data_IF_007180942297
#
_entry.id   IF_007180942297
#
_cell.length_a   1.000
_cell.length_b   1.000
_cell.length_c   1.000
_cell.angle_alpha   90.00
_cell.angle_beta   90.00
_cell.angle_gamma   90.00
#
_symmetry.space_group_name_H-M   'P 1'
#
loop_
_entity.id
_entity.type
_entity.pdbx_description
1 polymer ?
#
# COMPACT_ATOMS: atom_id res chain seq x y z
N UNK A 1 -8.85 17.95 30.80
CA UNK A 1 -8.72 17.33 29.81
C UNK A 1 -8.36 15.83 30.53
N UNK A 2 -9.20 15.27 31.31
CA UNK A 2 -8.58 14.04 31.65
C UNK A 2 -10.04 12.85 31.42
N UNK A 3 -10.88 13.17 30.39
CA UNK A 3 -11.49 11.88 29.74
C UNK A 3 -12.14 12.28 28.51
N UNK A 4 -11.63 12.31 27.76
CA UNK A 4 -11.97 12.16 26.22
C UNK A 4 -10.75 11.05 25.14
N UNK A 5 -11.53 9.48 25.84
CA UNK A 5 -10.95 8.51 25.90
C UNK A 5 -10.82 7.89 24.24
N UNK A 6 -11.00 8.75 23.17
CA UNK A 6 -10.99 8.40 21.43
C UNK A 6 -10.23 9.29 20.94
N UNK A 7 -8.93 8.92 20.63
CA UNK A 7 -7.88 9.29 19.36
C UNK A 7 -8.89 8.84 18.33
N UNK A 8 -9.15 9.08 16.89
CA UNK A 8 -9.93 8.21 16.75
C UNK A 8 -9.47 7.12 15.24
N UNK A 9 -8.53 7.30 15.20
CA UNK A 9 -7.37 6.23 14.42
C UNK A 9 -6.85 5.16 15.15
N UNK A 10 -5.58 5.44 16.32
CA UNK A 10 -4.83 4.54 17.00
C UNK A 10 -5.80 3.91 17.74
N UNK A 11 -6.36 4.64 18.61
CA UNK A 11 -7.56 3.84 19.58
C UNK A 11 -8.34 3.12 19.51
N UNK A 12 -9.14 2.93 18.16
CA UNK A 12 -10.09 2.44 17.33
C UNK A 12 -9.23 1.32 16.85
N UNK A 13 -8.12 0.85 16.27
CA UNK A 13 -7.56 -0.23 15.82
C UNK A 13 -6.90 -1.30 16.99
N UNK A 14 -6.49 -0.46 18.49
CA UNK A 14 -5.96 -1.48 19.07
C UNK A 14 -6.87 -1.75 20.24
N UNK A 15 -8.33 -1.14 20.16
CA UNK A 15 -9.62 -1.40 20.68
C UNK A 15 -10.60 -2.86 19.44
N UNK A 16 -10.14 -2.58 18.39
CA UNK A 16 -10.48 -3.51 17.52
C UNK A 16 -10.07 -5.00 17.30
N UNK A 17 -8.55 -5.02 17.92
CA UNK A 17 -7.71 -6.17 18.15
C UNK A 17 -7.97 -6.74 19.39
N UNK A 18 -8.41 -5.66 20.51
CA UNK A 18 -8.48 -6.25 21.92
C UNK A 18 -9.77 -7.27 21.52
N UNK A 19 -11.24 -6.87 20.76
CA UNK A 19 -12.27 -7.40 20.90
C UNK A 19 -11.92 -9.01 20.24
N UNK A 20 -11.12 -8.78 18.98
CA UNK A 20 -10.82 -10.21 17.79
C UNK A 20 -9.82 -10.77 19.24
N UNK A 21 -9.22 -10.48 20.37
CA UNK A 21 -8.17 -11.13 20.56
C UNK A 21 -9.22 -12.08 21.78
N UNK A 22 -10.29 -11.42 22.50
CA UNK A 22 -11.29 -11.50 23.28
C UNK A 22 -12.20 -12.86 22.84
N UNK A 23 -12.50 -12.84 21.78
CA UNK A 23 -13.89 -13.33 20.71
C UNK A 23 -13.38 -14.64 20.03
N UNK A 24 -12.10 -14.37 18.83
CA UNK A 24 -12.04 -15.01 17.80
C UNK A 24 -12.33 -16.60 17.79
N UNK A 25 -11.88 -16.69 19.05
CA UNK A 25 -11.90 -18.19 19.45
C UNK A 25 -13.55 -18.93 19.20
N UNK A 26 -14.35 -17.90 19.45
CA UNK A 26 -15.91 -18.48 19.15
C UNK A 26 -16.20 -18.55 18.16
N UNK A 27 -15.79 -18.18 16.69
CA UNK A 27 -15.74 -18.12 15.27
C UNK A 27 -14.63 -19.50 15.08
N UNK A 28 -14.15 -20.33 15.39
CA UNK A 28 -12.95 -21.12 15.40
C UNK A 28 -11.67 -20.41 15.05
N UNK A 29 -11.68 -19.14 15.12
CA UNK A 29 -10.07 -18.92 14.65
C UNK A 29 -8.94 -18.52 16.34
N UNK A 30 -8.23 -18.43 15.53
CA UNK A 30 -7.04 -18.46 16.76
C UNK A 30 -6.35 -17.38 16.95
N UNK A 31 -6.33 -16.61 18.35
CA UNK A 31 -5.63 -15.53 18.77
C UNK A 31 -4.30 -15.33 18.70
N UNK A 32 -3.56 -16.36 19.02
CA UNK A 32 -2.53 -17.00 18.35
C UNK A 32 -1.74 -16.32 17.05
N UNK A 33 -3.03 -16.36 16.20
CA UNK A 33 -2.44 -16.26 14.28
C UNK A 33 -3.45 -15.36 13.99
N UNK A 34 -3.74 -14.18 14.52
CA UNK A 34 -3.94 -13.11 14.06
C UNK A 34 -3.02 -12.01 13.02
N UNK A 35 -3.62 -12.40 11.88
CA UNK A 35 -2.71 -11.38 10.78
C UNK A 35 -3.63 -9.97 10.52
N UNK A 36 -3.29 -8.94 10.26
CA UNK A 36 -3.96 -7.57 9.69
C UNK A 36 -3.39 -7.42 8.61
N UNK A 37 -4.17 -6.23 7.97
CA UNK A 37 -3.87 -5.91 6.38
C UNK A 37 -4.65 -5.05 6.15
N UNK A 38 -3.84 -4.25 4.98
CA UNK A 38 -4.74 -3.21 4.87
C UNK A 38 -3.86 -2.30 3.49
N UNK A 39 -4.93 -1.63 2.83
CA UNK A 39 -4.40 -0.79 1.75
C UNK A 39 -4.33 0.44 1.83
N UNK A 40 -3.11 1.13 1.01
CA UNK A 40 -3.16 2.55 0.77
C UNK A 40 -2.89 3.59 2.30
N UNK A 41 -4.34 3.99 3.09
CA UNK A 41 -4.05 4.72 3.97
C UNK A 41 -4.31 3.46 5.49
N UNK A 42 -4.89 2.27 4.88
CA UNK A 42 -4.75 1.04 5.48
C UNK A 42 -3.51 0.49 6.20
N UNK A 43 -2.80 0.47 5.03
CA UNK A 43 -1.50 0.32 5.20
C UNK A 43 -0.53 0.94 6.04
N UNK A 44 -0.62 2.33 5.29
CA UNK A 44 -0.21 3.07 6.69
C UNK A 44 -0.95 3.30 8.50
N UNK A 45 -2.45 3.11 8.28
CA UNK A 45 -2.67 2.37 9.96
C UNK A 45 -1.80 0.84 10.27
N UNK A 46 -1.63 0.13 9.50
CA UNK A 46 -0.71 -1.03 10.02
C UNK A 46 0.54 -0.16 10.13
N UNK A 47 0.88 0.14 9.82
CA UNK A 47 2.66 0.54 10.28
C UNK A 47 2.47 1.66 11.38
N UNK A 48 1.20 1.91 11.90
CA UNK A 48 1.37 2.47 13.14
C UNK A 48 0.87 1.68 13.93
N UNK A 49 -0.18 0.85 13.66
CA UNK A 49 0.25 0.16 15.21
C UNK A 49 1.39 -0.95 15.21
N UNK A 50 2.08 -1.53 13.87
CA UNK A 50 3.19 -1.93 14.18
C UNK A 50 4.12 -0.83 15.55
N UNK A 51 4.09 0.56 15.18
CA UNK A 51 4.54 1.27 16.13
C UNK A 51 3.77 1.73 17.38
N UNK A 52 2.94 1.04 17.28
CA UNK A 52 1.92 1.55 18.67
C UNK A 52 2.32 0.35 19.89
N UNK A 53 2.86 0.78 21.19
CA UNK A 53 3.37 0.14 22.52
C UNK A 53 1.77 -0.48 22.52
N UNK A 54 0.70 0.01 22.50
CA UNK A 54 -0.53 -0.60 22.71
C UNK A 54 -1.23 -1.72 21.83
N UNK A 55 -0.62 -1.84 20.60
CA UNK A 55 -0.63 -3.41 20.37
C UNK A 55 0.13 -4.29 19.69
N UNK A 56 1.30 -4.03 20.27
CA UNK A 56 2.20 -4.95 20.55
C UNK A 56 1.64 -6.54 21.05
N UNK A 57 2.20 -7.71 20.45
CA UNK A 57 1.62 -8.72 20.82
C UNK A 57 -0.23 -9.00 20.74
N UNK A 58 -0.58 -7.76 19.86
CA UNK A 58 -2.40 -8.35 19.47
C UNK A 58 -2.13 -9.03 18.59
N UNK A 59 -1.00 -9.18 17.12
CA UNK A 59 -1.52 -9.55 15.93
C UNK A 59 0.39 -10.56 15.34
N UNK A 60 0.49 -11.47 15.27
CA UNK A 60 1.31 -12.08 14.55
C UNK A 60 2.00 -11.65 13.25
N UNK A 61 1.33 -11.39 12.41
CA UNK A 61 1.21 -11.14 11.32
C UNK A 61 1.01 -10.09 10.90
N UNK A 62 1.76 -9.13 9.84
CA UNK A 62 1.12 -7.71 9.44
C UNK A 62 1.41 -7.85 7.76
N UNK A 63 0.73 -6.84 7.43
CA UNK A 63 0.77 -6.66 5.41
C UNK A 63 0.15 -5.35 5.32
N UNK A 64 1.04 -4.76 4.88
CA UNK A 64 0.90 -3.00 5.08
C UNK A 64 0.96 -3.11 3.50
N UNK A 65 0.12 -3.03 2.99
CA UNK A 65 0.11 -2.72 1.32
C UNK A 65 0.46 -1.46 0.58
N UNK A 66 0.99 -1.45 -0.26
CA UNK A 66 0.69 0.17 -0.93
C UNK A 66 0.92 1.55 0.38
N UNK A 67 1.61 1.28 0.85
CA UNK A 67 2.54 2.05 2.59
C UNK A 67 2.35 3.53 1.38
N UNK A 68 2.02 4.28 1.96
CA UNK A 68 2.57 6.01 1.62
C UNK A 68 3.89 6.02 2.46
N UNK A 69 4.57 7.12 1.70
CA UNK A 69 5.59 7.67 2.36
C UNK A 69 6.03 8.83 1.57
N UNK A 70 7.74 8.93 1.58
CA UNK A 70 8.49 9.72 1.18
C UNK A 70 7.57 11.56 0.43
N UNK A 71 7.65 11.56 -0.86
CA UNK A 71 7.82 12.98 -1.40
C UNK A 71 6.28 13.22 -1.32
N UNK A 72 6.23 14.69 -1.79
CA UNK A 72 4.55 15.02 -2.18
C UNK A 72 3.56 14.65 -1.67
N UNK A 73 2.50 13.73 -1.72
CA UNK A 73 1.17 13.36 -1.65
C UNK A 73 1.79 12.44 -0.45
N UNK A 74 2.70 11.50 -0.89
CA UNK A 74 3.04 10.74 0.49
C UNK A 74 3.65 11.59 1.62
N UNK A 75 4.56 12.80 1.76
CA UNK A 75 4.69 13.33 2.79
C UNK A 75 4.22 13.64 4.06
N UNK A 76 2.70 13.78 3.84
CA UNK A 76 1.48 13.28 4.98
C UNK A 76 1.58 12.13 5.60
N UNK A 77 2.23 11.45 5.21
CA UNK A 77 2.49 9.88 5.47
C UNK A 77 3.53 9.62 6.36
N UNK A 78 4.51 9.86 5.78
CA UNK A 78 5.94 9.93 6.11
C UNK A 78 6.45 9.84 7.61
N UNK A 79 5.57 10.86 8.57
CA UNK A 79 6.01 11.19 9.82
C UNK A 79 3.96 11.19 10.14
N UNK A 80 4.06 10.78 11.76
CA UNK A 80 2.97 10.90 12.41
C UNK A 80 2.93 12.57 13.21
N UNK A 81 1.67 13.48 12.47
CA UNK A 81 1.92 15.09 13.14
C UNK A 81 1.54 14.62 14.62
N UNK A 82 2.19 15.95 15.43
CA UNK A 82 1.21 16.23 16.35
C UNK A 82 0.37 16.80 16.44
N UNK A 83 -0.13 16.95 17.73
CA UNK A 83 -1.49 17.26 17.64
C UNK A 83 -1.78 18.74 17.35
N UNK A 84 -1.11 19.69 17.36
CA UNK A 84 -0.52 20.69 17.34
C UNK A 84 -0.44 21.28 15.84
N UNK A 85 0.42 20.48 14.85
CA UNK A 85 0.27 20.54 13.56
C UNK A 85 -0.91 19.67 13.25
N UNK A 86 -1.97 18.78 13.34
CA UNK A 86 -2.64 18.22 12.63
C UNK A 86 -3.67 19.49 12.95
N UNK A 87 -4.59 20.47 14.28
CA UNK A 87 -4.70 21.12 14.09
C UNK A 87 -4.34 22.39 13.20
N UNK A 88 -3.46 22.43 13.20
CA UNK A 88 -2.81 23.63 12.45
C UNK A 88 -3.26 23.08 10.93
N UNK A 89 -2.64 21.74 10.54
CA UNK A 89 -3.04 21.75 8.75
C UNK A 89 -4.63 22.24 8.51
N UNK A 90 -5.75 21.14 9.79
CA UNK A 90 -7.14 20.91 8.99
C UNK A 90 -8.07 21.39 10.57
N UNK A 91 -7.38 21.07 11.35
CA UNK A 91 -8.25 21.25 12.81
C UNK A 91 -8.96 22.88 13.04
N UNK A 92 -8.17 23.71 13.01
CA UNK A 92 -8.49 25.61 12.73
C UNK A 92 -10.00 25.85 11.67
N UNK A 93 -9.81 25.07 10.42
CA UNK A 93 -10.55 24.91 9.23
C UNK A 93 -11.81 24.54 9.84
N UNK A 94 -11.61 22.83 9.98
CA UNK A 94 -13.00 22.31 10.58
C UNK A 94 -13.65 23.04 11.64
N UNK A 95 -12.87 23.96 13.02
CA UNK A 95 -13.64 24.68 13.85
C UNK A 95 -14.68 25.52 13.32
N UNK A 96 -13.35 26.52 12.72
CA UNK A 96 -14.31 28.11 11.27
C UNK A 96 -15.43 27.63 10.72
N UNK A 97 -15.30 26.37 9.66
CA UNK A 97 -16.58 26.07 8.88
C UNK A 97 -17.76 25.36 9.70
N UNK A 98 -17.49 25.13 11.11
CA UNK A 98 -18.23 24.42 11.99
C UNK A 98 -19.00 25.39 13.11
N UNK A 99 -18.43 26.30 12.74
CA UNK A 99 -18.97 28.02 13.85
C UNK A 99 -18.17 27.31 15.28
N UNK A 100 -17.18 26.47 15.28
CA UNK A 100 -16.84 26.00 16.78
C UNK A 100 -15.64 26.96 17.52
N UNK A 101 -15.19 27.64 16.46
CA UNK A 101 -13.65 28.30 17.13
C UNK A 101 -13.82 28.88 18.02
N UNK A 102 -15.20 29.64 18.66
CA UNK A 102 -15.16 30.57 19.91
C UNK A 102 -16.28 29.95 21.06
N UNK A 103 -15.88 28.41 20.88
CA UNK A 103 -17.03 28.07 21.67
C UNK A 103 -16.01 27.58 22.90
N UNK A 104 -16.98 27.91 24.43
CA UNK A 104 -16.28 27.42 25.89
C UNK A 104 -15.71 25.89 25.54
N UNK A 105 -16.30 25.25 24.73
CA UNK A 105 -15.73 23.71 24.58
C UNK A 105 -15.76 23.47 23.20
N UNK A 106 -14.80 23.40 22.46
CA UNK A 106 -14.63 23.21 20.95
C UNK A 106 -15.33 21.84 20.69
N UNK A 107 -14.60 20.67 21.34
CA UNK A 107 -15.16 19.12 21.61
C UNK A 107 -16.88 19.11 21.38
N UNK A 108 -17.30 20.00 22.59
CA UNK A 108 -18.85 20.10 22.38
C UNK A 108 -19.36 20.70 21.86
N UNK A 109 -18.90 21.03 20.93
CA UNK A 109 -19.56 22.33 19.62
C UNK A 109 -19.67 21.34 18.39
N UNK A 110 -18.14 20.60 18.11
CA UNK A 110 -18.06 19.86 17.29
C UNK A 110 -19.34 18.62 17.77
N UNK A 111 -19.30 18.38 18.12
CA UNK A 111 -20.36 16.83 18.96
C UNK A 111 -21.76 16.94 18.58
N UNK A 112 -22.20 18.49 18.38
CA UNK A 112 -23.49 18.98 18.27
C UNK A 112 -23.61 19.30 16.72
N UNK A 113 -22.24 19.27 15.83
CA UNK A 113 -22.35 19.54 14.11
C UNK A 113 -23.02 18.27 13.91
N UNK A 114 -24.10 18.11 12.91
CA UNK A 114 -24.31 16.63 12.12
C UNK A 114 -22.90 16.28 11.77
N UNK A 115 -22.82 15.11 11.37
CA UNK A 115 -21.71 14.54 11.03
C UNK A 115 -21.50 14.84 9.40
N UNK A 116 -22.41 15.03 8.48
CA UNK A 116 -22.67 15.69 6.99
C UNK A 116 -21.70 16.75 7.50
N UNK A 117 -21.66 17.42 7.80
CA UNK A 117 -21.02 18.68 7.72
C UNK A 117 -19.76 19.35 8.08
N UNK A 118 -19.37 18.06 9.01
CA UNK A 118 -18.04 18.46 9.26
C UNK A 118 -17.14 17.98 7.98
N UNK A 119 -15.89 18.36 8.01
CA UNK A 119 -14.99 18.16 6.55
C UNK A 119 -14.43 17.55 7.38
N UNK A 120 -13.93 16.15 6.74
CA UNK A 120 -13.17 15.17 6.68
C UNK A 120 -11.79 15.30 6.57
N UNK A 121 -10.65 16.45 6.03
CA UNK A 121 -9.66 16.94 6.39
C UNK A 121 -8.57 16.80 7.81
N UNK A 122 -9.34 16.39 8.28
CA UNK A 122 -8.64 16.13 9.50
C UNK A 122 -8.18 14.14 9.74
N UNK A 123 -7.52 13.97 8.59
CA UNK A 123 -7.68 12.44 8.52
C UNK A 123 -6.38 11.71 9.20
N UNK A 124 -5.05 12.23 9.06
CA UNK A 124 -4.08 11.97 9.73
C UNK A 124 -3.73 11.26 11.15
N UNK A 125 -2.85 10.43 10.99
CA UNK A 125 -2.55 9.64 12.24
C UNK A 125 -1.66 10.96 13.16
N UNK A 126 -1.78 11.01 14.35
CA UNK A 126 -1.35 11.99 15.53
C UNK A 126 -0.64 11.12 16.20
N UNK A 127 0.47 12.01 17.04
CA UNK A 127 1.04 11.45 17.77
C UNK A 127 0.18 12.17 19.19
N UNK A 128 -0.04 11.00 20.08
CA UNK A 128 -0.89 10.64 21.19
C UNK A 128 -0.62 11.07 22.34
N UNK A 129 0.80 10.57 22.66
CA UNK A 129 1.41 9.63 23.99
C UNK A 129 0.88 8.66 24.46
N UNK A 130 -0.74 8.00 24.16
CA UNK A 130 -1.10 6.83 24.73
C UNK A 130 -0.87 5.60 23.64
N UNK A 131 -1.68 5.79 22.17
CA UNK A 131 -1.43 4.71 21.38
C UNK A 131 -0.55 5.10 20.43
N UNK A 132 -0.38 5.99 20.18
CA UNK A 132 1.34 6.59 19.33
C UNK A 132 2.03 7.55 20.15
N UNK A 133 3.31 6.34 20.51
CA UNK A 133 4.19 7.77 21.05
C UNK A 133 5.43 7.91 19.91
N UNK A 134 5.91 7.75 19.01
CA UNK A 134 6.85 8.21 18.27
C UNK A 134 5.70 8.93 16.79
N UNK A 135 6.72 9.22 16.26
CA UNK A 135 6.41 10.01 14.74
C UNK A 135 6.58 9.58 13.88
N UNK A 136 7.32 8.34 13.87
CA UNK A 136 7.17 7.29 12.67
C UNK A 136 7.75 5.76 13.11
N UNK A 137 7.42 4.92 12.55
CA UNK A 137 7.93 3.56 12.86
C UNK A 137 9.23 3.29 12.96
N UNK A 138 9.77 3.07 13.84
CA UNK A 138 11.10 2.85 14.46
C UNK A 138 11.93 2.02 13.81
N UNK A 139 12.92 1.73 13.62
CA UNK A 139 13.72 0.85 12.75
C UNK A 139 14.73 0.35 13.27
N UNK A 140 15.18 0.88 14.47
CA UNK A 140 16.35 0.60 14.95
C UNK A 140 15.73 0.45 16.58
N UNK A 141 16.44 -0.49 17.28
CA UNK A 141 16.20 -1.29 18.80
C UNK A 141 15.02 -2.47 19.10
N UNK A 142 14.20 -2.86 20.09
CA UNK A 142 13.77 -4.17 20.11
C UNK A 142 13.02 -4.85 18.67
N UNK A 143 12.89 -5.95 18.28
CA UNK A 143 12.54 -6.75 17.52
C UNK A 143 11.09 -6.06 17.95
N UNK A 144 10.11 -6.32 16.62
CA UNK A 144 8.66 -5.88 16.86
C UNK A 144 8.11 -7.38 16.69
N UNK A 145 8.77 -8.03 16.56
CA UNK A 145 8.04 -9.69 17.13
C UNK A 145 6.76 -10.03 15.65
N UNK A 146 6.93 -9.57 14.65
CA UNK A 146 5.78 -9.58 14.23
C UNK A 146 6.02 -9.99 12.39
N UNK A 147 5.48 -10.94 11.50
CA UNK A 147 5.97 -11.54 10.75
C UNK A 147 5.31 -10.35 9.33
N UNK A 148 6.16 -10.02 8.78
CA UNK A 148 5.73 -8.83 7.28
C UNK A 148 5.72 -9.71 6.14
N UNK A 149 4.60 -9.60 5.38
CA UNK A 149 4.62 -9.53 3.89
C UNK A 149 4.28 -7.81 3.30
N UNK A 150 5.02 -7.26 2.42
CA UNK A 150 4.48 -6.32 2.00
C UNK A 150 5.13 -6.10 0.69
N UNK A 151 4.29 -4.66 0.40
CA UNK A 151 4.45 -4.52 -1.36
C UNK A 151 3.38 -3.52 -1.99
N UNK A 152 3.62 -3.30 -3.22
CA UNK A 152 3.27 -2.41 -4.24
C UNK A 152 2.67 -2.33 -5.26
N UNK A 153 2.09 -1.63 -5.94
CA UNK A 153 2.19 -2.54 -7.64
C UNK A 153 3.14 -1.24 -8.12
N UNK A 154 2.91 -1.80 -9.57
CA UNK A 154 4.46 -1.23 -10.36
C UNK A 154 4.30 0.21 -10.58
N UNK A 155 2.60 0.56 -10.86
CA UNK A 155 2.58 2.47 -11.08
C UNK A 155 2.05 2.58 -9.94
N UNK A 156 1.80 2.44 -8.51
CA UNK A 156 1.22 2.82 -7.69
C UNK A 156 1.02 4.31 -7.58
N UNK A 157 1.70 5.33 -7.66
CA UNK A 157 1.94 6.50 -7.87
C UNK A 157 1.07 7.37 -8.49
N UNK A 158 0.44 6.59 -9.80
CA UNK A 158 0.03 7.47 -10.63
C UNK A 158 -1.73 8.33 -10.40
N UNK A 159 -2.44 7.80 -9.68
CA UNK A 159 -3.52 8.28 -8.76
C UNK A 159 -3.38 9.08 -8.16
N UNK A 160 -2.49 9.53 -7.74
CA UNK A 160 -1.92 10.69 -6.75
C UNK A 160 -1.73 11.82 -7.56
N UNK A 161 -0.74 12.00 -8.78
CA UNK A 161 -0.72 13.07 -9.49
C UNK A 161 -1.77 13.79 -9.79
N UNK A 162 -2.13 15.14 -10.08
CA UNK A 162 -3.50 15.98 -10.73
C UNK A 162 -2.84 15.97 -12.10
N UNK A 163 -4.35 15.22 -13.01
CA UNK A 163 -4.30 15.53 -14.16
C UNK A 163 -4.69 16.95 -15.11
N UNK A 164 -4.47 17.67 -16.06
CA UNK A 164 -4.86 18.77 -16.62
C UNK A 164 -6.24 18.06 -17.11
N UNK A 165 -7.37 19.36 -16.95
CA UNK A 165 -8.54 19.05 -17.42
C UNK A 165 -8.78 18.66 -19.09
N UNK A 166 -8.12 19.21 -19.28
CA UNK A 166 -7.98 19.09 -21.03
C UNK A 166 -7.51 17.77 -21.40
N UNK A 167 -6.85 16.93 -20.25
CA UNK A 167 -6.09 15.99 -20.26
C UNK A 167 -4.68 15.89 -21.20
N UNK A 168 -4.39 17.02 -21.50
CA UNK A 168 -3.33 17.24 -22.08
C UNK A 168 -1.88 17.72 -21.27
N UNK A 169 -0.43 17.00 -21.24
CA UNK A 169 0.75 17.65 -20.84
C UNK A 169 1.51 18.17 -21.41
N UNK A 170 1.68 19.47 -21.83
CA UNK A 170 2.39 19.82 -22.97
C UNK A 170 4.08 20.24 -22.73
N UNK A 171 4.10 19.98 -21.57
CA UNK A 171 5.38 19.87 -20.26
C UNK A 171 5.65 19.29 -19.28
N UNK A 172 6.35 18.35 -19.36
CA UNK A 172 6.54 17.08 -18.49
C UNK A 172 7.06 17.80 -17.37
N UNK A 173 8.28 18.68 -17.87
CA UNK A 173 8.85 19.28 -16.46
C UNK A 173 7.81 20.06 -15.77
N UNK A 174 7.37 20.85 -15.88
CA UNK A 174 6.81 21.67 -15.23
C UNK A 174 5.50 21.22 -14.67
N UNK A 175 4.85 20.24 -15.30
CA UNK A 175 3.63 19.46 -14.54
C UNK A 175 4.05 18.76 -13.62
N UNK A 176 4.93 17.85 -13.34
CA UNK A 176 5.62 17.30 -12.38
C UNK A 176 6.10 18.35 -11.05
N UNK A 177 6.59 19.26 -11.69
CA UNK A 177 6.92 20.40 -10.61
C UNK A 177 5.75 20.66 -9.66
N UNK A 178 4.76 21.20 -10.72
CA UNK A 178 3.62 21.31 -9.85
C UNK A 178 2.67 20.31 -9.09
N UNK A 179 2.99 19.04 -9.00
CA UNK A 179 2.84 18.12 -8.30
C UNK A 179 3.74 17.79 -6.79
N UNK A 180 5.10 18.55 -7.26
CA UNK A 180 6.01 18.41 -5.53
C UNK A 180 6.89 17.94 -6.13
N UNK A 181 7.05 17.21 -7.87
CA UNK A 181 8.00 16.39 -7.54
C UNK A 181 9.21 17.02 -8.56
N UNK A 182 10.45 15.92 -8.52
CA UNK A 182 12.13 16.90 -8.81
C UNK A 182 11.54 16.31 -10.85
N UNK A 183 12.41 17.46 -11.56
CA UNK A 183 12.59 16.80 -13.07
C UNK A 183 13.68 15.93 -13.55
N UNK A 184 12.93 14.70 -13.11
CA UNK A 184 13.80 13.20 -13.42
C UNK A 184 14.90 13.43 -14.36
N UNK A 185 16.25 12.91 -14.38
CA UNK A 185 16.66 12.66 -15.35
C UNK A 185 16.33 11.41 -16.44
N UNK A 186 16.23 11.86 -17.32
CA UNK A 186 16.10 10.73 -18.67
C UNK A 186 16.27 9.48 -19.04
N UNK A 187 17.44 9.33 -18.41
CA UNK A 187 18.39 7.59 -17.91
C UNK A 187 17.77 6.68 -17.33
N UNK A 188 17.23 7.55 -16.06
CA UNK A 188 16.76 6.69 -14.40
C UNK A 188 15.08 6.71 -14.99
N UNK A 189 14.42 7.60 -15.72
CA UNK A 189 13.09 7.81 -15.47
C UNK A 189 12.44 7.70 -17.57
N UNK A 190 12.93 6.80 -18.12
CA UNK A 190 12.76 6.42 -19.19
C UNK A 190 11.68 6.82 -20.01
N UNK A 191 10.81 7.97 -20.91
CA UNK A 191 9.15 7.79 -21.36
C UNK A 191 8.74 6.15 -21.83
N UNK A 192 7.59 5.97 -21.77
CA UNK A 192 7.47 4.70 -21.97
C UNK A 192 7.16 5.12 -24.17
N UNK A 193 7.76 3.51 -24.54
CA UNK A 193 7.67 3.94 -26.07
C UNK A 193 6.33 3.68 -26.64
N UNK A 194 5.96 4.98 -27.20
CA UNK A 194 4.28 5.35 -27.61
C UNK A 194 5.10 7.01 -28.21
N UNK A 195 4.04 6.93 -29.82
CA UNK A 195 3.80 8.02 -30.15
C UNK A 195 3.28 9.61 -29.27
N UNK A 196 1.94 8.77 -28.79
CA UNK A 196 1.01 9.99 -27.84
C UNK A 196 2.56 10.37 -26.57
N UNK A 197 2.64 12.20 -26.51
CA UNK A 197 3.20 12.19 -25.67
C UNK A 197 3.13 12.79 -24.42
N UNK A 198 1.06 12.47 -24.26
CA UNK A 198 0.97 13.12 -23.34
C UNK A 198 0.75 11.79 -22.58
N UNK A 199 0.56 9.97 -23.17
CA UNK A 199 0.50 9.22 -22.34
C UNK A 199 2.04 8.86 -22.06
N UNK A 200 3.03 9.17 -22.73
CA UNK A 200 4.53 9.05 -22.58
C UNK A 200 5.08 10.21 -21.04
N UNK A 201 4.20 11.23 -21.00
CA UNK A 201 4.61 11.60 -19.80
C UNK A 201 3.64 11.40 -18.56
N UNK A 202 2.77 10.88 -18.63
CA UNK A 202 1.91 10.76 -17.34
C UNK A 202 2.67 8.88 -17.37
N UNK A 203 3.30 8.43 -18.02
CA UNK A 203 3.99 6.78 -18.19
C UNK A 203 5.44 7.50 -16.71
N UNK A 204 6.19 8.61 -17.42
CA UNK A 204 7.01 9.47 -16.47
C UNK A 204 6.77 8.94 -15.18
N UNK A 205 5.58 10.21 -14.90
CA UNK A 205 4.87 10.32 -13.62
C UNK A 205 4.64 9.64 -13.07
N UNK A 206 4.22 8.05 -13.62
CA UNK A 206 3.55 7.34 -12.97
C UNK A 206 4.98 6.58 -11.83
N UNK A 207 5.92 6.30 -12.91
CA UNK A 207 7.23 5.89 -12.10
C UNK A 207 7.85 6.60 -10.97
N UNK A 208 8.15 7.88 -11.63
CA UNK A 208 8.90 9.03 -10.57
C UNK A 208 7.98 8.80 -9.36
N UNK A 209 6.32 8.87 -9.34
CA UNK A 209 5.51 9.29 -8.24
C UNK A 209 5.45 7.71 -7.18
N UNK A 210 5.46 6.38 -7.90
CA UNK A 210 5.96 5.03 -7.44
C UNK A 210 7.31 5.02 -6.55
N UNK A 211 8.28 5.88 -7.45
CA UNK A 211 9.55 5.15 -6.35
C UNK A 211 9.40 6.73 -5.46
N UNK A 212 8.77 8.17 -5.45
CA UNK A 212 8.92 8.90 -4.47
C UNK A 212 7.98 8.75 -3.27
N UNK A 213 6.90 8.18 -3.48
CA UNK A 213 5.43 7.58 -2.75
C UNK A 213 5.62 6.82 -1.95
N UNK A 214 6.01 5.35 -2.42
CA UNK A 214 5.93 4.27 -2.24
C UNK A 214 7.49 3.20 -2.16
N UNK A 215 7.84 2.92 -3.29
CA UNK A 215 8.69 2.11 -3.57
C UNK A 215 10.01 2.04 -2.74
N UNK A 216 10.65 3.75 -3.16
CA UNK A 216 11.60 3.72 -1.91
C UNK A 216 12.01 3.70 -0.63
N UNK A 217 10.54 4.64 -0.02
CA UNK A 217 10.28 4.35 1.29
C UNK A 217 10.27 2.86 1.50
N UNK A 218 9.93 2.08 1.19
CA UNK A 218 9.07 0.59 1.58
C UNK A 218 10.53 -0.25 1.45
N UNK A 219 11.30 -0.36 0.31
CA UNK A 219 12.52 -1.11 0.27
C UNK A 219 13.47 -0.54 1.49
N UNK A 220 13.24 0.93 1.66
CA UNK A 220 14.54 1.29 2.59
C UNK A 220 13.90 1.37 3.96
N UNK A 221 12.38 1.09 4.54
CA UNK A 221 11.93 0.14 5.66
C UNK A 221 12.16 -1.15 5.77
N UNK A 222 12.16 -2.19 4.79
CA UNK A 222 12.24 -3.90 4.69
C UNK A 222 14.30 -3.43 5.13
N UNK A 223 14.78 -3.08 4.35
CA UNK A 223 16.08 -2.79 4.79
C UNK A 223 16.66 -2.52 5.75
N UNK A 224 16.46 -1.26 6.40
CA UNK A 224 16.76 -0.53 7.22
C UNK A 224 16.25 -1.51 8.50
N UNK A 225 15.02 -2.33 8.21
CA UNK A 225 14.44 -3.37 9.53
C UNK A 225 15.20 -4.24 9.72
N UNK A 226 15.50 -5.08 8.50
CA UNK A 226 16.24 -6.15 8.67
C UNK A 226 17.53 -5.64 9.10
N UNK A 227 18.66 -4.76 8.82
CA UNK A 227 19.86 -4.22 9.05
C UNK A 227 19.99 -4.44 10.42
N UNK A 228 18.87 -3.63 11.20
CA UNK A 228 19.06 -3.34 13.15
C UNK A 228 18.41 -4.81 13.63
N UNK A 229 17.71 -5.49 12.58
CA UNK A 229 17.18 -6.77 13.16
C UNK A 229 15.79 -6.36 14.05
N UNK A 230 15.26 -5.47 13.85
CA UNK A 230 13.99 -4.62 14.66
C UNK A 230 12.61 -5.70 13.70
N UNK A 231 12.78 -5.82 12.26
CA UNK A 231 11.82 -6.71 11.58
C UNK A 231 12.10 -8.05 11.21
N UNK A 232 13.02 -8.76 12.41
CA UNK A 232 13.59 -9.87 12.31
C UNK A 232 14.28 -10.26 11.13
N UNK A 233 14.40 -11.70 10.86
CA UNK A 233 15.63 -12.59 10.11
C UNK A 233 14.97 -11.63 9.03
N UNK A 234 13.51 -11.86 8.37
CA UNK A 234 13.02 -11.86 6.94
C UNK A 234 11.68 -11.12 6.66
N UNK A 235 11.80 -10.37 5.73
CA UNK A 235 10.29 -9.96 5.06
C UNK A 235 10.07 -10.24 3.94
N UNK A 236 8.70 -10.67 3.15
CA UNK A 236 8.40 -11.12 2.21
C UNK A 236 7.87 -9.59 1.54
N UNK A 237 9.02 -9.38 0.27
CA UNK A 237 8.71 -7.95 -0.37
C UNK A 237 7.49 -8.50 -1.40
N UNK A 238 6.83 -7.96 -2.49
CA UNK A 238 6.41 -7.74 -3.75
C UNK A 238 5.84 -6.67 -4.67
N UNK A 239 5.65 -7.18 -5.53
CA UNK A 239 5.24 -6.09 -6.31
C UNK A 239 4.29 -6.58 -7.05
N UNK A 240 2.71 -6.17 -7.65
CA UNK A 240 2.08 -5.89 -8.97
C UNK A 240 2.56 -5.73 -10.01
N UNK A 241 2.83 -6.87 -10.90
CA UNK A 241 3.08 -6.40 -12.44
C UNK A 241 1.99 -6.70 -12.89
N UNK A 242 0.77 -6.94 -12.58
CA UNK A 242 -0.77 -7.53 -13.11
C UNK A 242 -1.84 -6.78 -12.09
N UNK A 243 -2.84 -6.01 -12.79
CA UNK A 243 -3.86 -5.31 -11.87
C UNK A 243 -4.89 -5.51 -12.39
N UNK A 244 -6.00 -5.59 -11.73
CA UNK A 244 -7.74 -5.44 -12.45
C UNK A 244 -8.04 -4.07 -11.22
N UNK A 245 -8.83 -2.96 -12.01
CA UNK A 245 -8.17 -1.62 -11.85
C UNK A 245 -10.05 -1.66 -10.67
N UNK A 246 -9.83 -1.48 -9.69
CA UNK A 246 -11.53 -1.36 -9.15
C UNK A 246 -12.27 -0.43 -9.58
N UNK A 247 -13.56 -0.57 -10.35
CA UNK A 247 -14.13 0.31 -10.74
C UNK A 247 -14.55 1.38 -10.04
N UNK A 248 -14.99 2.93 -10.48
CA UNK A 248 -15.02 4.30 -10.15
C UNK A 248 -13.41 4.46 -9.34
N UNK A 249 -12.80 3.86 -9.04
CA UNK A 249 -11.61 4.53 -8.71
C UNK A 249 -10.14 3.91 -9.52
N UNK A 250 -9.10 5.31 -10.19
CA UNK A 250 -8.98 6.10 -9.67
C UNK A 250 -10.03 7.22 -10.64
N UNK A 251 -10.82 6.51 -11.85
CA UNK A 251 -11.52 7.49 -12.86
C UNK A 251 -10.50 7.38 -13.96
N UNK A 252 -9.11 7.28 -13.93
CA UNK A 252 -8.19 6.73 -15.42
C UNK A 252 -8.26 6.05 -16.14
N UNK A 253 -8.43 6.23 -17.34
CA UNK A 253 -8.47 5.32 -18.23
C UNK A 253 -7.01 4.90 -18.37
N UNK A 254 -6.22 5.47 -18.42
CA UNK A 254 -4.66 4.71 -18.25
C UNK A 254 -4.72 3.57 -17.36
N UNK A 255 -5.32 3.69 -16.09
CA UNK A 255 -5.43 2.52 -15.77
C UNK A 255 -6.61 1.24 -15.97
N UNK A 256 -6.91 1.24 -16.17
CA UNK A 256 -7.65 0.51 -17.09
C UNK A 256 -7.77 -0.27 -18.74
N UNK A 257 -7.78 -1.56 -18.58
CA UNK A 257 -7.36 -2.39 -19.78
C UNK A 257 -8.50 -1.76 -20.67
N UNK A 258 -7.72 -1.54 -21.82
CA UNK A 258 -8.85 -0.57 -22.83
C UNK A 258 -9.21 -1.89 -23.90
N UNK A 259 -10.83 -1.65 -23.96
CA UNK A 259 -11.52 -2.24 -24.82
C UNK A 259 -11.22 -2.01 -26.61
N UNK A 260 -11.06 -3.44 -26.82
CA UNK A 260 -10.83 -3.13 -28.48
C UNK A 260 -11.61 -4.48 -29.16
N UNK A 261 -11.89 -4.37 -30.12
CA UNK A 261 -12.41 -5.53 -31.27
C UNK A 261 -12.21 -6.95 -30.95
N UNK A 262 -10.27 -6.92 -30.60
CA UNK A 262 -9.63 -8.15 -30.48
C UNK A 262 -9.81 -8.04 -28.59
N UNK A 263 -9.97 -7.23 -28.10
CA UNK A 263 -9.73 -7.71 -26.39
C UNK A 263 -11.46 -7.26 -25.89
N UNK A 264 -12.58 -7.60 -26.15
CA UNK A 264 -13.72 -6.87 -25.75
C UNK A 264 -14.00 -6.95 -24.46
N UNK A 265 -12.96 -7.20 -23.05
CA UNK A 265 -13.28 -6.98 -21.56
C UNK A 265 -12.25 -6.40 -21.46
N UNK A 266 -11.23 -6.05 -22.16
CA UNK A 266 -10.02 -5.46 -22.06
C UNK A 266 -9.15 -6.06 -22.03
N UNK A 267 -7.64 -5.52 -22.43
CA UNK A 267 -6.38 -5.27 -23.12
C UNK A 267 -5.69 -5.63 -21.02
N UNK A 268 -5.51 -6.95 -20.66
CA UNK A 268 -4.40 -6.28 -19.58
C UNK A 268 -2.93 -6.25 -19.83
N UNK A 269 -2.97 -6.94 -21.13
CA UNK A 269 -1.12 -6.46 -21.47
C UNK A 269 -0.46 -5.02 -21.60
N UNK A 270 -1.68 -4.47 -22.17
CA UNK A 270 -1.17 -2.69 -22.61
C UNK A 270 -0.10 -2.08 -21.57
N UNK A 271 1.44 -2.01 -21.94
CA UNK A 271 1.85 -1.01 -21.74
C UNK A 271 1.77 0.37 -21.55
N UNK A 272 0.83 0.63 -22.26
CA UNK A 272 1.02 2.68 -22.47
C UNK A 272 -0.56 2.79 -22.04
N UNK A 273 -1.42 2.04 -22.11
CA UNK A 273 -3.03 2.01 -21.95
C UNK A 273 -3.48 1.16 -20.25
N UNK A 274 -2.49 0.73 -19.74
CA UNK A 274 -3.39 -0.26 -18.74
C UNK A 274 -2.06 -0.51 -17.42
N UNK A 275 -1.78 0.76 -17.22
CA UNK A 275 -1.08 0.55 -15.71
C UNK A 275 -1.70 0.18 -14.59
N UNK A 276 -0.30 -0.64 -14.19
CA UNK A 276 -0.33 -1.30 -12.73
C UNK A 276 -0.95 -0.14 -11.88
N UNK A 277 -1.78 0.71 -11.77
CA UNK A 277 -2.29 1.16 -10.31
C UNK A 277 -2.99 0.80 -9.33
N UNK A 278 -2.49 1.64 -7.90
CA UNK A 278 -2.82 1.17 -6.83
C UNK A 278 -4.23 0.97 -6.62
N UNK A 279 -4.09 0.39 -5.55
CA UNK A 279 -5.79 -0.55 -5.28
C UNK A 279 -6.19 -1.73 -6.53
N UNK A 280 -5.42 -1.79 -7.41
CA UNK A 280 -5.66 -2.52 -8.71
C UNK A 280 -5.74 -4.23 -7.93
N UNK A 281 -4.92 -4.31 -7.22
CA UNK A 281 -5.15 -5.87 -6.67
C UNK A 281 -5.98 -6.20 -5.41
N UNK A 282 -6.89 -5.10 -5.22
CA UNK A 282 -7.91 -5.38 -4.03
C UNK A 282 -8.86 -6.94 -4.47
N UNK A 283 -9.70 -6.13 -5.51
CA UNK A 283 -10.62 -7.06 -5.92
C UNK A 283 -9.81 -8.65 -6.42
N UNK A 284 -8.72 -9.07 -7.10
CA UNK A 284 -8.22 -10.10 -7.22
C UNK A 284 -7.85 -10.51 -5.92
N UNK A 285 -7.07 -10.27 -4.93
CA UNK A 285 -6.77 -10.13 -3.37
C UNK A 285 -8.04 -11.11 -2.54
N UNK A 286 -9.59 -10.16 -3.09
CA UNK A 286 -10.50 -11.02 -2.09
C UNK A 286 -11.01 -11.88 -3.09
N UNK A 287 -10.73 -12.31 -3.86
CA UNK A 287 -11.42 -13.37 -4.91
C UNK A 287 -12.96 -12.76 -5.63
N UNK A 288 -12.82 -11.33 -5.81
CA UNK A 288 -14.14 -10.62 -5.71
C UNK A 288 -14.81 -10.80 -6.84
N UNK A 289 -13.66 -10.40 -8.21
CA UNK A 289 -14.02 -9.79 -9.49
C UNK A 289 -15.16 -10.55 -9.90
N UNK A 290 -15.14 -11.80 -10.12
CA UNK A 290 -16.57 -12.55 -10.63
C UNK A 290 -17.96 -12.56 -9.79
N UNK A 291 -18.41 -11.83 -8.85
CA UNK A 291 -18.87 -11.97 -7.62
C UNK A 291 -19.36 -10.68 -7.68
N UNK A 292 -18.47 -9.51 -8.28
CA UNK A 292 -18.53 -8.07 -8.76
C UNK A 292 -19.22 -8.22 -9.70
N UNK A 293 -19.88 -9.09 -10.72
CA UNK A 293 -19.95 -8.64 -12.26
C UNK A 293 -18.78 -8.43 -13.28
N UNK A 294 -17.92 -8.58 -12.71
CA UNK A 294 -16.43 -8.39 -13.37
C UNK A 294 -15.86 -9.21 -14.39
N UNK A 295 -16.36 -9.07 -16.08
CA UNK A 295 -15.53 -10.75 -16.81
C UNK A 295 -14.35 -10.60 -16.38
N UNK A 296 -13.84 -11.67 -16.42
CA UNK A 296 -12.27 -11.95 -16.67
C UNK A 296 -11.59 -11.21 -18.64
N UNK A 297 -10.96 -10.28 -18.06
CA UNK A 297 -10.15 -10.43 -19.60
C UNK A 297 -9.45 -11.10 -20.68
N UNK A 298 -8.80 -11.56 -19.92
CA UNK A 298 -8.11 -12.87 -20.51
C UNK A 298 -8.52 -14.29 -19.50
N UNK A 299 -7.56 -15.27 -20.20
CA UNK A 299 -7.44 -16.89 -19.36
C UNK A 299 -7.10 -16.74 -18.21
N UNK A 300 -6.01 -15.46 -18.20
CA UNK A 300 -4.99 -15.35 -16.91
C UNK A 300 -5.62 -14.81 -15.50
N UNK A 301 -6.79 -14.22 -15.97
CA UNK A 301 -7.46 -13.55 -14.78
C UNK A 301 -8.14 -14.23 -13.47
N UNK A 302 -8.41 -15.51 -13.42
CA UNK A 302 -8.90 -16.55 -12.61
C UNK A 302 -7.49 -17.45 -12.09
N UNK A 303 -6.64 -17.57 -13.04
CA UNK A 303 -5.37 -18.29 -12.30
C UNK A 303 -4.58 -17.36 -11.72
N UNK A 304 -4.89 -16.60 -11.43
CA UNK A 304 -3.92 -14.89 -11.42
C UNK A 304 -4.72 -14.69 -9.84
N UNK A 305 -6.15 -14.60 -9.50
CA UNK A 305 -6.77 -14.28 -8.50
C UNK A 305 -6.36 -15.82 -7.48
N UNK A 306 -6.85 -16.57 -8.21
CA UNK A 306 -6.60 -18.20 -7.42
C UNK A 306 -5.15 -17.87 -6.09
N UNK A 307 -4.34 -18.13 -7.21
CA UNK A 307 -2.51 -17.73 -6.81
C UNK A 307 -2.43 -16.57 -5.44
N UNK A 308 -2.94 -15.59 -6.24
CA UNK A 308 -2.92 -14.41 -5.25
C UNK A 308 -3.53 -15.07 -3.68
N UNK A 309 -4.99 -15.34 -4.16
CA UNK A 309 -5.42 -15.58 -2.38
C UNK A 309 -4.87 -16.84 -1.52
N UNK A 310 -4.28 -17.43 -2.24
CA UNK A 310 -3.78 -18.68 -2.05
C UNK A 310 -2.34 -18.49 -0.91
N UNK A 311 -1.77 -17.66 -2.02
CA UNK A 311 -0.50 -17.16 -0.96
C UNK A 311 -0.14 -16.15 -0.27
N UNK A 312 -1.28 -15.41 0.04
CA UNK A 312 -1.49 -14.49 0.92
C UNK A 312 -2.17 -15.11 2.29
N UNK A 313 -3.24 -16.00 2.12
CA UNK A 313 -4.06 -16.60 2.87
C UNK A 313 -2.69 -17.62 3.50
N UNK A 314 -2.02 -18.33 3.00
CA UNK A 314 -0.81 -19.07 3.44
C UNK A 314 0.32 -18.34 4.31
N UNK A 315 0.37 -17.22 4.12
CA UNK A 315 1.25 -16.20 4.72
C UNK A 315 0.40 -15.58 6.09
N UNK A 316 -0.65 -15.75 5.82
CA UNK A 316 -2.08 -15.30 6.82
C UNK A 316 -2.06 -17.14 7.84
N UNK A 317 -1.59 -17.95 7.19
CA UNK A 317 -1.81 -18.88 8.46
C UNK A 317 -0.57 -20.03 8.99
N UNK A 318 0.63 -19.39 7.91
CA UNK A 318 2.30 -19.94 8.27
C UNK A 318 3.36 -19.14 8.27
N UNK A 319 2.65 -17.36 7.97
CA UNK A 319 4.11 -16.77 7.90
C UNK A 319 4.73 -17.12 6.67
N UNK A 320 4.07 -17.96 5.96
CA UNK A 320 5.14 -17.78 4.55
C UNK A 320 4.10 -18.16 3.57
N UNK A 321 4.23 -16.91 2.47
CA UNK A 321 3.53 -16.76 1.11
C UNK A 321 3.27 -17.84 0.23
N UNK A 322 4.37 -19.14 0.45
CA UNK A 322 4.66 -20.35 -0.20
C UNK A 322 3.66 -21.76 0.47
N UNK A 323 2.49 -21.37 -0.15
CA UNK A 323 1.45 -22.43 0.24
C UNK A 323 2.38 -24.14 0.06
N UNK A 324 1.89 -25.05 0.78
CA UNK A 324 2.39 -26.37 1.14
C UNK A 324 1.78 -27.12 -0.13
N UNK A 325 2.94 -27.77 -0.99
CA UNK A 325 2.37 -28.50 -1.85
C UNK A 325 1.37 -30.02 -1.94
N UNK A 326 1.98 -30.52 -0.90
CA UNK A 326 0.53 -30.96 -0.60
C UNK A 326 -1.18 -30.58 -0.41
N UNK A 327 -0.78 -29.56 0.75
CA UNK A 327 -1.94 -29.10 0.84
C UNK A 327 -2.68 -28.55 -0.65
N UNK A 328 -2.14 -27.82 -1.45
CA UNK A 328 -2.50 -27.68 -3.09
C UNK A 328 -3.29 -29.01 -3.62
N UNK A 329 -1.98 -29.91 -3.67
CA UNK A 329 -2.85 -31.34 -4.60
C UNK A 329 -3.99 -31.85 -3.46
N UNK A 330 -4.14 -32.13 -2.27
CA UNK A 330 -5.00 -32.55 -1.61
C UNK A 330 -6.44 -31.65 -2.10
N UNK A 331 -6.36 -30.27 -1.70
CA UNK A 331 -7.66 -29.24 -2.47
C UNK A 331 -7.76 -28.83 -3.64
N UNK A 332 -7.10 -30.03 -4.76
CA UNK A 332 -7.37 -29.44 -5.97
C UNK A 332 -6.48 -28.06 -6.46
N UNK A 333 -6.25 -27.19 -6.00
CA UNK A 333 -5.44 -26.00 -6.37
C UNK A 333 -4.52 -26.17 -7.11
N UNK A 334 -4.60 -26.57 -8.51
CA UNK A 334 -3.94 -27.27 -9.53
C UNK A 334 -3.06 -25.59 -10.43
N UNK A 335 -4.27 -24.75 -10.58
CA UNK A 335 -3.40 -23.56 -11.05
C UNK A 335 -2.28 -22.96 -10.02
N UNK A 336 -2.77 -22.97 -8.85
CA UNK A 336 -1.62 -22.34 -7.70
C UNK A 336 -0.23 -23.43 -7.93
N UNK A 337 -0.54 -24.62 -7.55
CA UNK A 337 0.74 -25.29 -7.91
C UNK A 337 1.61 -25.26 -8.99
N UNK A 338 0.93 -25.34 -10.51
CA UNK A 338 1.87 -25.23 -11.46
C UNK A 338 2.34 -23.90 -11.80
N UNK A 339 1.63 -22.44 -11.01
CA UNK A 339 2.39 -21.35 -10.80
C UNK A 339 3.07 -21.14 -9.98
N UNK A 340 3.08 -21.98 -8.78
CA UNK A 340 4.06 -21.82 -7.66
C UNK A 340 5.71 -22.97 -8.30
N UNK A 341 5.21 -23.90 -9.12
CA UNK A 341 6.27 -24.99 -9.52
C UNK A 341 7.45 -23.98 -11.19
N UNK A 342 6.35 -23.57 -11.60
CA UNK A 342 7.04 -22.42 -12.42
C UNK A 342 7.77 -21.11 -12.26
N UNK A 343 6.97 -20.26 -11.29
CA UNK A 343 7.24 -18.92 -10.87
C UNK A 343 8.81 -19.30 -9.40
N UNK A 344 9.07 -20.67 -9.23
CA UNK A 344 10.11 -20.92 -8.06
C UNK A 344 9.32 -20.35 -7.01
N UNK A 345 9.72 -20.27 -5.74
CA UNK A 345 9.38 -20.19 -4.60
C UNK A 345 9.43 -19.19 -4.56
N UNK A 346 8.88 -17.89 -3.30
CA UNK A 346 8.59 -16.29 -2.76
C UNK A 346 9.85 -16.55 -1.92
N UNK A 347 10.77 -15.99 -2.40
CA UNK A 347 12.09 -15.87 -1.29
C UNK A 347 11.72 -14.89 -0.48
N UNK A 348 12.26 -14.35 0.30
CA UNK A 348 11.98 -13.44 1.44
C UNK A 348 13.12 -12.30 1.60
N UNK A 349 13.05 -11.15 1.70
CA UNK A 349 14.26 -10.06 1.41
C UNK A 349 15.18 -10.86 3.29
N UNK A 350 16.14 -10.90 3.38
CA UNK A 350 17.13 -11.05 4.13
C UNK A 350 18.21 -9.96 4.55
N UNK A 351 18.90 -9.92 5.88
CA UNK A 351 19.91 -9.25 5.57
C UNK A 351 21.13 -9.51 4.61
N UNK A 352 21.43 -8.33 3.86
CA UNK A 352 22.70 -8.62 2.76
C UNK A 352 22.17 -9.16 1.67
N UNK A 353 20.84 -9.64 1.61
CA UNK A 353 20.12 -9.88 0.09
C UNK A 353 18.65 -9.57 0.07
N UNK A 354 18.28 -8.14 -0.57
CA UNK A 354 17.06 -7.89 -0.30
C UNK A 354 16.09 -8.60 -1.81
N UNK A 355 15.07 -9.13 -1.30
CA UNK A 355 14.39 -9.79 -2.84
C UNK A 355 13.41 -9.64 -2.86
N UNK A 356 12.44 -9.33 -4.17
CA UNK A 356 11.42 -8.76 -4.28
C UNK A 356 11.00 -9.80 -5.47
N UNK A 357 9.19 -10.40 -4.66
CA UNK A 357 8.43 -11.23 -5.56
C UNK A 357 7.76 -10.35 -6.90
N UNK A 358 7.58 -10.85 -7.90
CA UNK A 358 7.10 -10.11 -8.95
C UNK A 358 5.54 -11.05 -9.15
N UNK A 359 4.60 -9.92 -8.73
CA UNK A 359 3.12 -10.91 -8.92
C UNK A 359 2.82 -10.88 -10.38
N UNK A 360 2.83 -11.35 -11.52
CA UNK A 360 2.08 -10.72 -12.88
C UNK A 360 1.67 -12.30 -13.76
N UNK A 361 0.86 -12.13 -15.06
CA UNK A 361 0.44 -13.10 -15.69
C UNK A 361 0.96 -12.53 -17.01
N UNK A 362 1.24 -13.77 -17.74
CA UNK A 362 1.53 -15.29 -17.88
C UNK A 362 2.78 -15.63 -16.49
N UNK A 363 2.50 -16.58 -15.85
CA UNK A 363 3.71 -16.57 -14.80
C UNK A 363 4.81 -17.11 -15.72
N UNK A 364 6.34 -16.61 -15.45
CA UNK A 364 7.27 -16.46 -15.98
C UNK A 364 8.48 -17.59 -14.97
N UNK A 365 9.18 -18.12 -15.68
CA UNK A 365 10.24 -18.83 -14.75
C UNK A 365 10.80 -17.98 -13.93
N UNK A 366 10.96 -18.01 -12.87
CA UNK A 366 11.50 -17.85 -11.36
C UNK A 366 11.30 -15.84 -11.42
N UNK A 367 9.95 -15.63 -11.05
CA UNK A 367 9.63 -14.56 -10.29
C UNK A 367 10.07 -13.66 -9.61
N UNK A 368 10.89 -14.17 -8.80
CA UNK A 368 11.80 -13.44 -7.88
C UNK A 368 12.88 -12.48 -8.10
N UNK A 369 12.92 -11.36 -7.84
CA UNK A 369 14.15 -10.92 -8.41
C UNK A 369 14.78 -9.76 -7.36
N UNK A 370 15.97 -8.92 -7.07
CA UNK A 370 16.37 -7.90 -6.36
C UNK A 370 15.75 -6.86 -5.87
N UNK A 371 15.74 -5.65 -5.13
CA UNK A 371 15.06 -4.47 -5.38
C UNK A 371 15.41 -3.85 -6.25
N UNK A 372 14.03 -3.47 -6.88
CA UNK A 372 13.92 -2.66 -8.45
C UNK A 372 14.25 -1.10 -8.07
N UNK A 373 14.96 -0.12 -8.85
CA UNK A 373 15.03 1.48 -8.86
C UNK A 373 16.17 1.61 -7.65
N UNK A 374 16.82 0.71 -7.69
CA UNK A 374 18.02 1.33 -6.75
C UNK A 374 18.41 2.64 -7.01
N UNK A 375 19.29 2.70 -8.32
CA UNK A 375 19.47 4.01 -8.74
C UNK A 375 18.55 5.74 -8.06
N UNK A 376 17.35 5.26 -9.12
CA UNK A 376 16.42 5.94 -8.37
C UNK A 376 16.05 6.54 -7.53
N UNK A 377 16.00 5.19 -6.62
CA UNK A 377 16.03 5.90 -5.10
C UNK A 377 16.89 6.18 -4.39
N UNK A 378 18.13 6.19 -4.65
CA UNK A 378 19.23 7.45 -4.70
C UNK A 378 19.39 8.93 -4.60
N UNK A 379 18.81 9.11 -6.47
CA UNK A 379 18.44 10.13 -6.93
C UNK A 379 17.55 10.90 -6.32
N UNK A 380 16.20 10.33 -5.52
CA UNK A 380 15.28 10.67 -4.93
C UNK A 380 15.65 10.98 -3.16
N UNK A 381 17.14 10.78 -3.03
CA UNK A 381 17.60 10.96 -1.59
C UNK A 381 16.84 9.89 -1.00
N UNK A 382 16.19 9.25 -0.97
CA UNK A 382 15.64 7.79 -0.42
C UNK A 382 16.47 6.36 -0.75
N UNK A 383 17.76 6.28 -0.69
CA UNK A 383 18.70 5.05 -1.13
C UNK A 383 17.84 3.84 0.36
N UNK A 384 18.04 2.39 0.19
CA UNK A 384 18.17 1.54 0.97
C UNK A 384 18.39 1.88 2.03
N UNK A 385 19.28 2.32 2.70
CA UNK A 385 20.09 3.21 3.83
C UNK A 385 19.50 4.24 4.17
N UNK A 386 18.20 4.49 3.81
CA UNK A 386 17.91 6.16 4.33
C UNK A 386 17.58 6.26 5.54
N UNK A 387 17.27 5.38 6.49
CA UNK A 387 16.60 5.51 7.86
C UNK A 387 17.72 4.71 8.50
N UNK A 388 18.94 4.66 8.42
CA UNK A 388 19.63 4.18 9.34
C UNK A 388 21.37 5.22 9.00
#
# INVERSE_FOLDING_TARGET
MRDSDQSCSGSTGVRSLDWVLDHIRDFGGDPARITIFGQSAGGAAIRALMASPKARGKFAGAIPMSSLGGLSYGASYAKYFSIEEQLGIAGNTVLRTANCTDAKSKVDCLRRVPAEKLDFGARFLVVDGKYITSDELQLNGDPLDVHLMMGITAEDGLPFLFFPQNGTVPDTTSWLGSQGLPDPPRALFPPMNTTNVTRAAFGVGARLATDAMFRCIDQATVYAGLESGVLGSKVYYYEFDRTYQTPEWPRLDICQAPKTKKYPNGNPESLVDNLRCHSGELLPLFGNLARQGLPFRDEHDLPWQQYIVDTFTSFARTYNPNPDKEFLRARGFDSTLEALEKSGPWEPAVKGDMKIRSIGWPVKNDMTGNFRDLEQCKWLKMPPGFYI
#
